data_IF_416683329783
#
_entry.id   IF_416683329783
#
_cell.length_a   1.000
_cell.length_b   1.000
_cell.length_c   1.000
_cell.angle_alpha   90.00
_cell.angle_beta   90.00
_cell.angle_gamma   90.00
#
_symmetry.space_group_name_H-M   'P 1'
#
loop_
_entity.id
_entity.type
_entity.pdbx_description
1 polymer ?
#
# COMPACT_ATOMS: atom_id res chain seq x y z
N UNK A 1 22.65 7.15 10.16
CA UNK A 1 21.27 7.75 9.74
C UNK A 1 21.59 7.21 7.86
N UNK A 2 20.70 6.51 7.26
CA UNK A 2 20.65 6.22 6.07
C UNK A 2 19.48 7.12 5.18
N UNK A 3 19.61 7.12 3.84
CA UNK A 3 18.77 7.55 2.58
C UNK A 3 18.49 6.72 1.85
N UNK A 4 17.40 6.19 1.64
CA UNK A 4 16.95 5.36 0.73
C UNK A 4 16.43 6.12 -0.58
N UNK A 5 16.59 5.82 -1.63
CA UNK A 5 15.72 6.95 -3.00
C UNK A 5 15.63 5.77 -3.94
N UNK A 6 14.12 5.54 -4.62
CA UNK A 6 13.80 4.79 -5.34
C UNK A 6 12.69 4.82 -5.95
N UNK A 7 12.53 4.92 -7.20
CA UNK A 7 11.39 5.69 -7.93
C UNK A 7 9.83 4.42 -7.52
N UNK A 8 8.74 4.93 -7.86
CA UNK A 8 7.90 4.57 -7.69
C UNK A 8 7.37 2.76 -8.87
N UNK A 9 7.89 2.95 -9.80
CA UNK A 9 7.83 1.75 -10.43
C UNK A 9 9.31 0.71 -9.89
N UNK A 10 10.12 1.33 -9.25
CA UNK A 10 11.46 0.16 -8.72
C UNK A 10 10.52 -0.45 -7.67
N UNK A 11 9.66 0.71 -6.84
CA UNK A 11 8.81 0.08 -5.86
C UNK A 11 8.21 -1.25 -6.22
N UNK A 12 7.15 -0.84 -7.68
CA UNK A 12 6.26 -2.02 -7.59
C UNK A 12 6.70 -2.98 -8.32
N UNK A 13 8.07 -2.92 -8.43
CA UNK A 13 9.16 -4.19 -9.44
C UNK A 13 9.45 -5.11 -8.09
N UNK A 14 9.93 -4.04 -6.68
CA UNK A 14 10.32 -4.97 -5.24
C UNK A 14 9.30 -5.71 -4.88
N UNK A 15 7.59 -4.97 -5.14
CA UNK A 15 6.66 -5.56 -4.74
C UNK A 15 6.12 -6.92 -5.39
N UNK A 16 6.77 -7.03 -6.53
CA UNK A 16 6.33 -7.84 -7.58
C UNK A 16 6.97 -8.83 -7.58
N UNK A 17 8.27 -8.63 -7.00
CA UNK A 17 9.58 -9.45 -7.24
C UNK A 17 9.73 -10.26 -5.52
N UNK A 18 9.21 -9.80 -4.33
CA UNK A 18 9.49 -10.31 -3.23
C UNK A 18 8.29 -11.25 -2.66
N UNK A 19 7.96 -12.09 -3.38
CA UNK A 19 6.69 -12.89 -3.33
C UNK A 19 5.20 -12.35 -3.17
N UNK A 20 4.74 -12.56 -4.78
CA UNK A 20 3.28 -12.48 -4.73
C UNK A 20 2.93 -14.02 -4.29
N UNK A 21 2.50 -14.25 -3.32
CA UNK A 21 1.03 -14.87 -3.18
C UNK A 21 0.27 -14.76 -3.96
N UNK A 22 -0.42 -16.16 -4.11
CA UNK A 22 -0.69 -16.60 -5.26
C UNK A 22 -2.04 -15.40 -5.47
N UNK A 23 -1.71 -14.34 -6.77
CA UNK A 23 -3.78 -14.30 -7.90
C UNK A 23 -4.34 -13.08 -6.70
N UNK A 24 -3.68 -12.52 -6.03
CA UNK A 24 -5.07 -11.21 -5.14
C UNK A 24 -4.90 -10.37 -5.95
N UNK A 25 -3.22 -9.46 -6.32
CA UNK A 25 -3.25 -8.62 -6.78
C UNK A 25 -2.67 -9.10 -8.46
N UNK A 26 -3.50 -8.36 -9.34
CA UNK A 26 -2.90 -8.30 -10.64
C UNK A 26 -2.76 -6.87 -11.52
N UNK A 27 -2.26 -6.67 -12.75
CA UNK A 27 -2.06 -6.06 -13.44
C UNK A 27 -1.52 -4.33 -12.98
N UNK A 28 -0.78 -4.62 -11.92
CA UNK A 28 -0.36 -3.35 -11.58
C UNK A 28 0.54 -2.35 -12.07
N UNK A 29 0.34 -1.45 -12.23
CA UNK A 29 1.05 -0.47 -13.20
C UNK A 29 1.18 0.78 -12.37
N UNK A 30 2.19 1.55 -12.67
CA UNK A 30 2.52 3.03 -12.35
C UNK A 30 1.86 4.01 -13.65
N UNK A 31 0.66 5.13 -13.03
CA UNK A 31 0.36 5.95 -13.76
C UNK A 31 0.24 7.89 -12.99
N UNK A 32 1.40 8.08 -13.42
CA UNK A 32 1.79 9.39 -12.52
C UNK A 32 2.30 9.19 -11.18
N UNK A 33 1.39 9.83 -9.86
CA UNK A 33 0.94 9.80 -8.42
C UNK A 33 0.18 8.47 -8.11
N UNK A 34 -0.26 7.68 -8.69
CA UNK A 34 -0.62 6.80 -8.35
C UNK A 34 -0.17 5.02 -8.72
N UNK A 35 -0.37 4.31 -7.80
CA UNK A 35 -0.46 2.35 -8.70
C UNK A 35 -1.60 2.26 -8.49
N UNK A 36 -1.27 1.69 -10.11
CA UNK A 36 -3.20 0.87 -10.33
C UNK A 36 -3.17 -0.58 -10.23
N UNK A 37 -3.49 -0.78 -9.33
CA UNK A 37 -4.12 -2.66 -9.69
C UNK A 37 -5.75 -3.38 -9.71
N UNK A 38 -5.20 -4.43 -10.12
CA UNK A 38 -6.82 -5.37 -9.77
C UNK A 38 -6.65 -6.10 -9.05
N UNK A 39 -7.19 -6.05 -7.82
CA UNK A 39 -7.93 -7.10 -6.85
C UNK A 39 -9.03 -8.06 -7.20
N UNK A 40 -8.10 -9.36 -7.42
CA UNK A 40 -8.83 -10.52 -7.31
C UNK A 40 -9.92 -10.90 -6.00
N UNK A 41 -10.98 -10.77 -6.52
CA UNK A 41 -12.06 -11.34 -5.09
C UNK A 41 -12.42 -12.68 -5.25
N UNK A 42 -12.58 -13.49 -4.20
CA UNK A 42 -13.19 -14.79 -4.42
C UNK A 42 -15.04 -14.78 -4.68
N UNK A 43 -15.30 -13.61 -5.20
CA UNK A 43 -16.77 -13.85 -5.43
C UNK A 43 -17.09 -13.85 -6.95
N UNK A 44 -18.11 -14.88 -7.14
CA UNK A 44 -18.67 -14.64 -8.34
C UNK A 44 -19.46 -13.35 -9.22
N UNK A 45 -19.46 -12.75 -8.26
CA UNK A 45 -20.38 -11.30 -8.69
C UNK A 45 -19.38 -9.97 -9.13
N UNK A 46 -18.48 -10.16 -8.54
CA UNK A 46 -17.44 -9.40 -8.73
C UNK A 46 -15.84 -9.42 -8.87
N UNK A 47 -15.58 -10.23 -9.46
CA UNK A 47 -14.12 -11.49 -9.56
C UNK A 47 -13.21 -10.18 -9.50
N UNK A 48 -13.35 -8.92 -9.78
CA UNK A 48 -12.21 -7.85 -9.95
C UNK A 48 -12.81 -6.59 -9.73
N UNK A 49 -11.74 -6.45 -9.18
CA UNK A 49 -12.22 -4.65 -8.05
C UNK A 49 -10.80 -3.77 -8.58
N UNK A 50 -11.12 -2.97 -9.76
CA UNK A 50 -9.98 -1.72 -10.60
C UNK A 50 -9.72 -0.89 -8.63
N UNK A 51 -8.37 -0.93 -8.23
CA UNK A 51 -8.53 -0.16 -7.59
C UNK A 51 -6.63 0.86 -7.50
N UNK A 52 -6.67 2.17 -7.43
CA UNK A 52 -5.72 3.13 -7.43
C UNK A 52 -5.33 3.46 -6.02
N UNK A 53 -4.01 3.33 -5.60
CA UNK A 53 -3.04 3.96 -4.18
C UNK A 53 -2.62 5.08 -4.49
N UNK A 54 -2.86 6.47 -4.28
CA UNK A 54 -1.51 7.43 -4.22
C UNK A 54 -1.68 7.72 -2.60
N UNK A 55 0.04 7.83 -2.68
CA UNK A 55 0.71 8.33 -1.76
C UNK A 55 0.38 9.67 -1.37
N UNK A 56 -0.01 10.29 0.30
CA UNK A 56 -0.04 11.24 0.62
C UNK A 56 0.80 11.98 1.57
N UNK A 57 1.14 11.09 2.86
CA UNK A 57 1.88 12.10 3.55
C UNK A 57 2.21 10.83 4.49
N UNK A 58 3.47 11.20 5.48
CA UNK A 58 4.05 10.28 6.44
C UNK A 58 4.10 11.28 7.61
N UNK A 59 3.27 10.53 8.37
CA UNK A 59 3.04 11.28 10.11
C UNK A 59 3.24 10.65 10.94
N UNK A 60 3.51 10.38 12.39
CA UNK A 60 3.64 9.93 13.26
C UNK A 60 3.28 8.45 13.01
N UNK A 61 5.05 7.77 12.40
CA UNK A 61 4.96 6.83 11.89
C UNK A 61 4.20 6.13 10.86
N UNK A 62 3.70 6.91 10.53
CA UNK A 62 2.36 6.01 9.70
C UNK A 62 2.31 6.67 8.14
N UNK A 63 2.22 5.77 7.34
CA UNK A 63 2.49 6.13 6.00
C UNK A 63 1.19 6.09 5.58
N UNK A 64 0.48 7.23 5.09
CA UNK A 64 -0.97 7.83 4.43
C UNK A 64 -1.18 7.14 3.50
N UNK A 65 -1.93 6.84 2.96
CA UNK A 65 -2.12 6.53 1.28
C UNK A 65 -4.08 7.16 0.76
N UNK A 66 -4.32 7.34 -0.23
CA UNK A 66 -5.72 7.54 -0.43
C UNK A 66 -5.84 6.54 -1.42
N UNK A 67 -6.76 5.50 -1.51
CA UNK A 67 -7.70 4.25 -2.19
C UNK A 67 -8.38 4.73 -2.52
N UNK A 68 -8.56 4.88 -4.20
CA UNK A 68 -9.70 4.57 -5.24
C UNK A 68 -10.42 3.90 -5.75
N UNK A 69 -11.49 3.36 -6.19
CA UNK A 69 -12.02 2.17 -6.82
C UNK A 69 -12.89 2.92 -7.99
N UNK A 70 -12.54 2.31 -9.03
CA UNK A 70 -13.09 2.95 -10.57
C UNK A 70 -14.39 2.48 -10.83
N UNK A 71 -15.49 1.95 -9.83
CA UNK A 71 -16.52 1.33 -10.17
C UNK A 71 -17.51 2.04 -10.08
N UNK A 72 -18.38 2.21 -11.19
CA UNK A 72 -20.23 2.67 -10.91
C UNK A 72 -20.37 2.63 -9.91
N UNK A 73 -20.51 1.31 -8.80
CA UNK A 73 -20.96 0.28 -8.02
C UNK A 73 -19.83 0.74 -6.66
N UNK A 74 -19.35 1.72 -6.37
CA UNK A 74 -18.29 2.40 -5.15
C UNK A 74 -19.10 1.47 -3.87
N UNK A 75 -20.26 1.95 -3.77
CA UNK A 75 -20.85 1.21 -2.49
C UNK A 75 -20.42 -0.01 -1.98
N UNK A 76 -20.97 -0.93 -2.66
CA UNK A 76 -20.94 -2.41 -3.17
C UNK A 76 -19.50 -3.01 -3.11
N UNK A 77 -18.59 -2.31 -3.50
CA UNK A 77 -16.91 -2.28 -3.98
C UNK A 77 -16.30 -2.06 -2.41
N UNK A 78 -16.99 -1.25 -1.90
CA UNK A 78 -16.63 -0.63 -0.73
C UNK A 78 -16.33 -1.90 0.55
N UNK A 79 -18.18 -2.07 0.26
CA UNK A 79 -18.30 -2.97 1.71
C UNK A 79 -17.52 -4.23 1.52
N UNK A 80 -17.76 -4.67 0.14
CA UNK A 80 -16.50 -6.18 0.12
C UNK A 80 -15.30 -6.22 0.41
N UNK A 81 -14.42 -5.03 -0.15
CA UNK A 81 -13.27 -4.69 0.61
C UNK A 81 -13.29 -4.88 1.88
N UNK A 82 -13.61 -4.05 2.42
CA UNK A 82 -13.93 -3.85 3.82
C UNK A 82 -14.03 -5.15 4.34
N UNK A 83 -15.19 -6.28 3.81
CA UNK A 83 -15.18 -7.59 4.23
C UNK A 83 -14.25 -8.55 4.10
N UNK A 84 -13.35 -8.23 2.68
CA UNK A 84 -12.15 -9.02 2.68
C UNK A 84 -11.25 -8.74 3.66
N UNK A 85 -11.13 -7.32 3.70
CA UNK A 85 -9.88 -7.26 4.62
C UNK A 85 -10.29 -6.98 6.19
N UNK A 86 -11.30 -6.84 6.75
CA UNK A 86 -11.85 -7.09 8.32
C UNK A 86 -11.47 -8.57 8.47
N UNK A 87 -11.29 -9.61 7.69
CA UNK A 87 -10.74 -11.14 7.81
C UNK A 87 -9.46 -11.27 7.87
N UNK A 88 -8.77 -10.03 7.14
CA UNK A 88 -6.95 -10.39 6.77
C UNK A 88 -6.13 -9.27 6.95
N UNK A 89 -6.52 -7.92 7.44
CA UNK A 89 -5.48 -6.91 7.18
C UNK A 89 -4.27 -7.02 8.50
N UNK A 90 -3.44 -7.19 8.16
CA UNK A 90 -2.09 -7.34 9.04
C UNK A 90 -2.08 -6.21 10.21
N UNK A 91 -2.14 -6.37 11.10
CA UNK A 91 -2.20 -5.38 12.68
C UNK A 91 -1.25 -3.97 12.48
N UNK A 92 -0.33 -3.69 11.42
CA UNK A 92 0.53 -2.48 11.12
C UNK A 92 -0.78 -2.00 9.70
N UNK A 93 -1.77 -2.22 9.27
CA UNK A 93 -2.28 -1.40 8.53
C UNK A 93 -3.67 -1.47 9.30
N UNK A 94 -4.68 0.13 8.96
CA UNK A 94 -5.92 0.23 9.09
C UNK A 94 -6.19 1.25 7.52
N UNK A 95 -7.37 0.50 7.28
CA UNK A 95 -8.38 1.44 5.76
C UNK A 95 -10.07 1.70 6.75
N UNK A 96 -9.20 3.21 6.51
CA UNK A 96 -10.93 4.21 6.92
C UNK A 96 -10.78 4.55 5.23
N UNK A 97 -12.19 4.18 4.52
CA UNK A 97 -12.05 4.38 3.10
C UNK A 97 -12.55 5.72 2.74
N UNK A 98 -11.83 6.75 2.17
CA UNK A 98 -11.10 6.14 1.09
C UNK A 98 -9.19 6.24 2.03
N UNK A 99 -9.16 6.30 3.16
CA UNK A 99 -7.70 6.54 4.01
C UNK A 99 -6.97 5.16 4.39
N UNK A 100 -6.02 4.91 3.72
CA UNK A 100 -5.16 3.56 4.24
C UNK A 100 -3.99 4.16 4.66
N UNK A 101 -3.76 3.23 5.92
CA UNK A 101 -2.59 4.36 7.02
C UNK A 101 -2.21 2.83 7.45
N UNK A 102 -0.93 2.93 6.91
CA UNK A 102 0.31 1.84 7.47
C UNK A 102 0.99 2.37 8.71
N UNK A 103 1.20 1.61 9.61
CA UNK A 103 2.07 1.65 10.89
C UNK A 103 3.50 0.95 10.66
N UNK A 104 4.05 1.95 10.10
CA UNK A 104 5.48 1.60 9.35
C UNK A 104 6.55 0.99 10.50
N UNK A 105 6.51 1.64 11.74
CA UNK A 105 7.84 0.98 13.04
C UNK A 105 7.21 -0.76 13.09
N UNK A 106 5.39 -0.63 13.60
CA UNK A 106 5.20 -1.86 13.52
C UNK A 106 5.24 -2.73 12.18
N UNK A 107 5.51 -2.49 10.86
CA UNK A 107 5.99 -3.08 9.69
C UNK A 107 7.05 -3.75 9.74
N UNK A 108 7.85 -2.86 9.99
CA UNK A 108 9.40 -3.07 10.22
C UNK A 108 9.57 -3.88 11.66
N UNK A 109 9.16 -3.99 12.54
CA UNK A 109 8.98 -4.72 13.63
C UNK A 109 8.97 -6.36 12.96
N UNK A 110 8.02 -6.33 12.35
CA UNK A 110 7.02 -7.82 11.62
C UNK A 110 8.16 -8.19 10.84
N UNK A 111 8.79 -7.52 10.14
CA UNK A 111 9.48 -7.97 8.60
C UNK A 111 11.29 -7.63 9.09
N UNK A 112 11.86 -6.90 9.61
CA UNK A 112 12.92 -7.03 10.25
C UNK A 112 13.54 -6.82 11.63
N UNK A 113 14.61 -7.97 12.07
CA UNK A 113 14.85 -7.93 13.45
C UNK A 113 15.52 -6.77 14.42
N UNK A 114 16.13 -6.11 14.05
CA UNK A 114 16.04 -4.93 14.60
C UNK A 114 17.10 -3.80 13.77
N UNK A 115 16.65 -2.55 14.61
CA UNK A 115 17.81 -1.52 14.23
C UNK A 115 17.26 0.15 13.95
N UNK A 116 16.22 -0.40 13.08
CA UNK A 116 16.21 1.01 12.23
C UNK A 116 14.45 1.33 11.88
N UNK A 117 14.87 2.91 12.33
CA UNK A 117 13.17 3.48 12.45
C UNK A 117 13.43 4.48 11.11
N UNK A 118 12.19 4.65 10.45
CA UNK A 118 12.09 5.46 9.46
C UNK A 118 11.48 7.04 10.38
N UNK A 119 12.25 8.00 10.18
CA UNK A 119 12.35 9.07 10.63
C UNK A 119 11.15 10.23 9.68
N UNK A 120 11.40 9.58 8.35
CA UNK A 120 10.63 10.34 6.88
C UNK A 120 10.30 9.83 6.22
N UNK A 121 9.19 9.58 5.31
CA UNK A 121 8.84 9.50 3.71
C UNK A 121 8.29 10.83 3.06
N UNK A 122 9.12 11.07 1.85
CA UNK A 122 8.47 11.72 0.93
C UNK A 122 8.70 11.11 -0.46
N UNK A 123 7.68 11.66 -1.09
CA UNK A 123 7.20 11.39 -2.85
C UNK A 123 7.15 12.57 -3.34
N UNK A 124 7.92 12.81 -4.29
CA UNK A 124 8.12 13.96 -5.00
C UNK A 124 8.56 13.45 -6.61
N UNK A 125 8.03 14.13 -7.52
CA UNK A 125 8.28 13.80 -9.18
C UNK A 125 8.34 12.26 -9.13
N UNK A 126 7.70 11.90 -8.93
CA UNK A 126 7.39 10.30 -8.83
C UNK A 126 8.86 9.28 -7.99
N UNK A 127 9.33 9.73 -7.69
CA UNK A 127 10.64 9.08 -6.13
C UNK A 127 9.98 8.72 -5.26
N UNK A 128 10.19 7.99 -3.84
CA UNK A 128 9.95 7.92 -3.01
C UNK A 128 11.24 8.24 -1.95
N UNK A 129 11.67 9.36 -1.07
CA UNK A 129 12.69 9.66 -0.26
C UNK A 129 11.96 9.14 1.11
N UNK A 130 13.28 7.87 1.62
CA UNK A 130 13.32 7.30 2.89
C UNK A 130 13.88 7.40 3.69
N UNK A 131 13.96 8.49 4.89
CA UNK A 131 15.16 9.24 5.82
C UNK A 131 14.80 7.83 6.79
N UNK A 132 16.06 7.19 7.50
CA UNK A 132 16.24 6.25 8.30
C UNK A 132 17.40 6.44 9.38
N UNK A 133 16.96 6.25 10.62
CA UNK A 133 17.57 6.66 11.99
C UNK A 133 17.88 5.58 12.72
N UNK A 134 19.02 5.19 13.30
CA UNK A 134 19.64 4.12 14.26
C UNK A 134 18.43 4.19 15.76
N UNK A 135 18.04 3.25 16.26
CA UNK A 135 17.01 2.83 17.49
C UNK A 135 18.17 3.30 18.36
#
# INVERSE_FOLDING_TARGET
>A
MARILFSFEELLDILISDVLRPGAVVRARVKGDRIHFVIRTNSFVLPFVPVSLKYLRFEDGHAVFELAMVSGRVKKAVDRLNQMLELKIPAYMRLEYPILSIDIDKLLAEKIDRGVRVKDISFENGEFTVITENV
#
